data_IF_940240090958
#
_entry.id   IF_940240090958
#
_cell.length_a   1.000
_cell.length_b   1.000
_cell.length_c   1.000
_cell.angle_alpha   90.00
_cell.angle_beta   90.00
_cell.angle_gamma   90.00
#
_symmetry.space_group_name_H-M   'P 1'
#
loop_
_entity.id
_entity.type
_entity.pdbx_description
1 polymer ?
#
# COMPACT_ATOMS: atom_id res chain seq x y z
N UNK A 1 9.51 15.40 24.86
CA UNK A 1 10.32 14.23 24.55
C UNK A 1 10.47 13.15 24.42
N UNK A 2 9.71 12.62 25.54
CA UNK A 2 9.00 10.99 25.94
C UNK A 2 8.07 10.88 24.66
N UNK A 3 7.30 11.44 24.25
CA UNK A 3 5.74 11.19 23.09
C UNK A 3 7.05 11.22 21.78
N UNK A 4 7.87 12.35 21.74
CA UNK A 4 8.51 11.97 20.52
C UNK A 4 9.19 10.83 20.14
N UNK A 5 10.24 10.46 21.23
CA UNK A 5 10.47 9.46 20.77
C UNK A 5 9.87 7.82 20.82
N UNK A 6 8.70 7.91 21.32
CA UNK A 6 7.59 6.88 21.14
C UNK A 6 7.16 6.87 19.28
N UNK A 7 7.22 7.92 18.90
CA UNK A 7 6.56 8.56 17.28
C UNK A 7 7.73 7.93 16.38
N UNK A 8 8.83 8.24 16.81
CA UNK A 8 10.40 8.11 15.94
C UNK A 8 10.38 6.53 15.82
N UNK A 9 10.02 5.70 17.02
CA UNK A 9 10.50 4.54 16.92
C UNK A 9 9.08 3.76 16.47
N UNK A 10 7.85 3.86 16.20
CA UNK A 10 6.52 4.13 14.91
C UNK A 10 6.96 4.16 13.57
N UNK A 11 7.75 5.45 13.61
CA UNK A 11 8.46 5.53 12.43
C UNK A 11 9.16 4.40 11.62
N UNK A 12 9.98 4.38 12.43
CA UNK A 12 10.82 3.02 11.69
C UNK A 12 10.66 2.20 12.07
N UNK A 13 9.08 1.50 13.01
CA UNK A 13 8.69 0.32 12.70
C UNK A 13 7.75 0.26 11.57
N UNK A 14 7.39 1.16 11.04
CA UNK A 14 6.67 1.61 9.92
C UNK A 14 7.49 1.55 8.77
N UNK A 15 8.38 1.56 8.43
CA UNK A 15 9.78 1.64 7.11
C UNK A 15 10.15 0.33 7.22
N UNK A 16 10.39 -0.23 8.31
CA UNK A 16 10.19 -1.54 8.26
C UNK A 16 9.45 -2.76 7.67
N UNK A 17 8.34 -2.51 8.23
CA UNK A 17 7.01 -3.31 7.02
C UNK A 17 6.93 -2.67 5.92
N UNK A 18 7.41 -1.37 5.42
CA UNK A 18 7.14 -0.80 4.10
C UNK A 18 8.54 -1.71 3.67
N UNK A 19 9.38 -2.26 4.18
CA UNK A 19 10.45 -2.74 3.71
C UNK A 19 10.38 -4.40 3.33
N UNK A 20 9.56 -4.40 4.10
CA UNK A 20 8.92 -6.44 4.49
C UNK A 20 8.08 -6.24 3.13
N UNK A 21 7.28 -5.03 3.06
CA UNK A 21 6.36 -5.32 1.40
C UNK A 21 6.97 -5.24 0.10
N UNK A 22 8.33 -4.49 0.29
CA UNK A 22 9.13 -4.37 -0.65
C UNK A 22 9.51 -5.42 -1.07
N UNK A 23 10.35 -6.70 0.03
CA UNK A 23 10.75 -7.94 -0.01
C UNK A 23 9.96 -8.65 -1.03
N UNK A 24 8.33 -8.74 -0.13
CA UNK A 24 7.41 -9.66 -1.19
C UNK A 24 7.27 -9.07 -2.20
N UNK A 25 7.10 -7.75 -2.37
CA UNK A 25 7.17 -7.82 -4.13
C UNK A 25 7.82 -8.09 -5.31
N UNK A 26 9.15 -8.09 -4.52
CA UNK A 26 10.51 -8.58 -5.30
C UNK A 26 10.07 -10.37 -5.52
N UNK A 27 9.71 -11.17 -4.49
CA UNK A 27 9.97 -12.51 -4.42
C UNK A 27 8.84 -12.84 -5.52
N UNK A 28 7.53 -11.68 -5.34
CA UNK A 28 6.00 -12.07 -6.39
C UNK A 28 6.79 -12.07 -7.68
N UNK A 29 7.99 -10.82 -8.20
CA UNK A 29 8.05 -10.23 -9.42
C UNK A 29 9.18 -12.11 -9.63
N UNK A 30 9.92 -12.46 -9.26
CA UNK A 30 11.12 -13.33 -8.93
C UNK A 30 10.45 -14.43 -9.41
N UNK A 31 8.93 -15.25 -8.67
CA UNK A 31 8.75 -16.23 -8.92
C UNK A 31 7.93 -16.28 -9.81
N UNK A 32 7.58 -15.05 -10.45
CA UNK A 32 6.26 -15.16 -11.73
C UNK A 32 7.26 -14.55 -13.14
N UNK A 33 8.76 -14.52 -12.95
CA UNK A 33 9.54 -14.45 -13.83
C UNK A 33 9.31 -15.48 -14.76
N UNK A 34 8.70 -15.70 -16.06
CA UNK A 34 9.04 -16.41 -17.03
C UNK A 34 8.75 -18.19 -16.20
N UNK A 35 7.50 -18.11 -15.45
CA UNK A 35 7.61 -19.87 -15.95
C UNK A 35 7.77 -20.18 -17.23
N UNK A 36 8.45 -19.88 -18.15
CA UNK A 36 8.24 -20.07 -19.78
C UNK A 36 8.21 -21.73 -19.94
N UNK A 37 7.05 -22.22 -20.71
CA UNK A 37 7.23 -22.88 -22.29
C UNK A 37 7.68 -24.23 -21.21
N UNK A 38 8.38 -24.77 -20.15
CA UNK A 38 8.43 -26.24 -19.45
C UNK A 38 7.55 -26.93 -19.46
N UNK A 39 6.39 -27.15 -20.89
CA UNK A 39 6.20 -28.39 -20.92
C UNK A 39 5.53 -29.17 -19.59
N UNK A 40 4.62 -29.25 -18.68
CA UNK A 40 4.20 -30.08 -18.14
C UNK A 40 3.75 -31.46 -18.95
N UNK A 41 4.53 -32.17 -19.15
CA UNK A 41 3.99 -33.01 -20.24
C UNK A 41 3.67 -34.15 -18.81
N UNK A 42 2.07 -34.13 -18.87
CA UNK A 42 1.33 -34.71 -17.89
C UNK A 42 -0.05 -33.97 -17.51
N UNK A 43 -0.75 -34.71 -18.51
CA UNK A 43 -2.44 -35.18 -17.92
C UNK A 43 -3.15 -33.60 -18.02
N UNK A 44 -3.70 -33.09 -19.22
CA UNK A 44 -4.34 -32.00 -19.88
C UNK A 44 -5.36 -31.93 -19.09
N UNK A 45 -5.47 -31.57 -17.73
CA UNK A 45 -6.87 -31.30 -17.39
C UNK A 45 -7.52 -30.05 -18.04
N UNK A 46 -6.70 -28.96 -18.12
CA UNK A 46 -6.58 -27.24 -17.78
C UNK A 46 -5.46 -26.99 -19.60
N UNK A 47 -5.72 -26.11 -20.18
CA UNK A 47 -4.85 -25.65 -21.15
C UNK A 47 -4.07 -24.94 -21.03
N UNK A 48 -3.23 -24.60 -21.61
CA UNK A 48 -1.75 -23.90 -21.13
C UNK A 48 -2.10 -22.51 -21.35
N UNK A 49 -3.13 -21.84 -22.09
CA UNK A 49 -3.96 -20.77 -21.81
C UNK A 49 -4.79 -20.07 -20.17
N UNK A 50 -5.24 -21.52 -20.13
CA UNK A 50 -6.12 -21.30 -18.51
C UNK A 50 -5.04 -21.05 -17.78
N UNK A 51 -3.91 -22.45 -17.68
CA UNK A 51 -2.87 -22.04 -16.67
C UNK A 51 -1.88 -20.37 -16.74
N UNK A 52 -1.94 -19.80 -17.82
CA UNK A 52 -1.22 -18.39 -17.87
C UNK A 52 -2.41 -17.36 -17.57
N UNK A 53 -3.58 -17.61 -17.52
CA UNK A 53 -4.44 -16.38 -16.98
C UNK A 53 -4.55 -16.71 -15.20
N UNK A 54 -4.74 -18.11 -14.63
CA UNK A 54 -4.47 -18.55 -13.45
C UNK A 54 -3.41 -17.57 -13.01
N UNK A 55 -2.29 -17.86 -13.39
CA UNK A 55 -1.35 -17.57 -12.64
C UNK A 55 -1.35 -15.78 -12.92
N UNK A 56 -1.86 -15.17 -14.13
CA UNK A 56 -1.38 -13.63 -14.28
C UNK A 56 -2.82 -13.12 -13.20
N UNK A 57 -3.98 -13.57 -12.72
CA UNK A 57 -4.62 -13.39 -11.97
C UNK A 57 -4.41 -13.68 -10.47
N UNK A 58 -3.71 -14.69 -10.18
CA UNK A 58 -2.87 -14.44 -9.20
C UNK A 58 -1.78 -13.75 -8.60
N UNK A 59 -1.20 -13.49 -9.74
CA UNK A 59 -0.33 -12.15 -9.57
C UNK A 59 -0.82 -10.69 -9.30
N UNK A 60 -1.80 -10.43 -10.09
CA UNK A 60 -2.52 -9.57 -10.09
C UNK A 60 -3.44 -9.17 -8.77
N UNK A 61 -4.12 -10.39 -7.95
CA UNK A 61 -4.59 -10.37 -6.79
C UNK A 61 -3.54 -9.98 -5.24
N UNK A 62 -1.98 -10.71 -5.36
CA UNK A 62 -1.51 -10.30 -4.91
C UNK A 62 -0.89 -8.92 -4.98
N UNK A 63 -0.46 -8.06 -6.03
CA UNK A 63 -0.62 -7.06 -6.35
C UNK A 63 -1.68 -6.12 -5.34
N UNK A 64 -3.06 -6.37 -5.62
CA UNK A 64 -3.96 -5.66 -5.10
C UNK A 64 -3.92 -5.60 -3.54
N UNK A 65 -3.56 -6.83 -3.02
CA UNK A 65 -3.32 -7.18 -1.51
C UNK A 65 -2.09 -6.22 -0.95
N UNK A 66 -0.75 -6.17 -1.32
CA UNK A 66 0.07 -5.15 -1.19
C UNK A 66 0.03 -3.62 -1.42
N UNK A 67 -1.08 -3.62 -2.17
CA UNK A 67 -1.71 -1.91 -1.98
C UNK A 67 -2.69 -1.52 -0.97
N UNK A 68 -3.53 -2.70 -0.44
CA UNK A 68 -4.56 -2.48 0.79
C UNK A 68 -3.21 -2.26 1.94
N UNK A 69 -1.97 -2.99 1.93
CA UNK A 69 -1.26 -3.69 3.64
C UNK A 69 -0.76 -2.10 3.18
N UNK A 70 -0.25 -1.14 2.29
CA UNK A 70 0.63 -0.04 2.07
C UNK A 70 -0.14 1.13 2.44
N UNK A 71 -1.48 1.32 2.33
CA UNK A 71 -2.60 2.35 3.16
C UNK A 71 -2.65 2.05 4.47
N UNK A 72 -2.60 0.87 4.97
CA UNK A 72 -2.99 0.28 5.83
C UNK A 72 -2.00 0.66 7.00
N UNK A 73 -0.73 0.05 6.86
CA UNK A 73 0.33 0.95 7.30
C UNK A 73 0.49 2.60 7.56
N UNK A 74 0.40 3.30 6.73
CA UNK A 74 0.45 4.69 6.59
C UNK A 74 -1.02 5.26 7.96
N UNK A 75 -2.20 4.25 7.55
CA UNK A 75 -3.39 4.75 8.40
C UNK A 75 -2.90 4.42 9.98
N UNK A 76 -2.81 3.26 10.22
CA UNK A 76 -1.97 2.33 11.57
C UNK A 76 -1.28 3.84 12.07
N UNK A 77 0.37 4.01 11.75
CA UNK A 77 1.16 4.97 11.77
C UNK A 77 0.35 5.93 12.32
N UNK A 78 -0.35 6.80 11.73
CA UNK A 78 -0.96 7.88 11.82
C UNK A 78 -1.98 7.89 12.91
N UNK A 79 -2.76 6.83 13.14
CA UNK A 79 -3.55 6.58 14.40
C UNK A 79 -2.78 6.31 15.58
N UNK A 80 -1.72 5.84 15.64
CA UNK A 80 -0.74 5.48 16.68
C UNK A 80 -0.34 6.59 16.82
N UNK A 81 -0.01 7.34 15.99
CA UNK A 81 0.69 8.85 16.34
C UNK A 81 -0.37 9.84 17.47
N UNK A 82 -1.32 9.67 16.67
CA UNK A 82 -2.47 10.50 17.56
C UNK A 82 -2.73 10.14 18.27
N UNK A 83 -2.64 9.36 18.99
CA UNK A 83 -3.26 8.48 19.87
C UNK A 83 -1.96 8.66 21.30
N UNK A 84 -0.74 8.77 20.99
CA UNK A 84 0.69 8.94 21.70
C UNK A 84 0.47 10.70 21.49
N UNK A 85 -0.06 11.22 20.77
CA UNK A 85 0.84 12.48 20.93
C UNK A 85 -0.40 13.64 21.46
N UNK A 86 -1.96 13.18 21.21
CA UNK A 86 -3.31 14.13 22.07
C UNK A 86 -3.42 13.30 23.05
N UNK A 87 -3.01 12.07 23.27
CA UNK A 87 -3.67 11.46 24.52
C UNK A 87 -4.76 10.92 24.98
N UNK A 88 -5.21 10.46 23.48
CA UNK A 88 -6.31 10.07 22.45
C UNK A 88 -6.76 8.79 22.33
N UNK A 89 -7.67 8.24 23.57
CA UNK A 89 -7.52 6.71 23.00
C UNK A 89 -8.20 5.70 21.91
N UNK A 90 -8.94 6.60 21.37
CA UNK A 90 -9.84 6.35 20.32
C UNK A 90 -9.93 7.90 19.13
N UNK A 91 -9.17 7.26 17.77
CA UNK A 91 -9.44 7.96 16.73
C UNK A 91 -11.25 8.34 16.30
N UNK A 92 -11.63 9.27 16.20
CA UNK A 92 -13.35 9.86 15.56
C UNK A 92 -13.13 10.40 14.50
N UNK A 93 -13.48 9.33 13.32
CA UNK A 93 -13.41 10.07 12.00
C UNK A 93 -14.16 10.73 12.03
N UNK A 94 -14.06 11.99 11.14
CA UNK A 94 -14.99 12.95 10.78
C UNK A 94 -15.59 12.82 9.01
N UNK A 95 -17.04 12.78 9.19
CA UNK A 95 -18.07 12.09 7.98
C UNK A 95 -17.36 13.24 6.66
N UNK A 96 -17.59 12.16 5.68
CA UNK A 96 -17.22 12.21 4.54
C UNK A 96 -15.64 12.33 4.00
N UNK A 97 -14.44 12.41 5.17
CA UNK A 97 -12.93 12.86 4.75
C UNK A 97 -12.15 11.11 4.56
N UNK A 98 -10.92 11.07 3.97
CA UNK A 98 -10.72 10.40 4.11
C UNK A 98 -9.88 9.98 5.09
N UNK A 99 -10.00 8.83 5.74
CA UNK A 99 -9.02 8.82 7.08
C UNK A 99 -8.08 9.23 7.38
N UNK A 100 -6.66 8.75 6.80
CA UNK A 100 -5.22 9.28 6.86
C UNK A 100 -5.20 10.92 6.30
N UNK A 101 -6.58 11.79 5.62
CA UNK A 101 -6.48 13.22 5.36
C UNK A 101 -6.48 13.90 6.55
N UNK A 102 -7.66 13.54 7.52
CA UNK A 102 -8.33 13.47 8.41
C UNK A 102 -7.64 13.44 10.24
N UNK A 103 -6.32 12.20 9.79
CA UNK A 103 -5.48 12.19 10.51
C UNK A 103 -4.65 13.21 10.89
N UNK A 104 -4.06 13.64 9.42
CA UNK A 104 -3.17 14.43 9.17
C UNK A 104 -3.58 16.20 9.21
N UNK A 105 -4.88 16.68 8.97
CA UNK A 105 -5.27 17.80 9.90
C UNK A 105 -5.17 17.57 11.38
N UNK A 106 -5.69 16.53 11.93
CA UNK A 106 -5.59 16.79 13.35
C UNK A 106 -4.37 16.53 13.84
N UNK A 107 -3.17 16.37 13.33
CA UNK A 107 -1.87 16.45 13.56
C UNK A 107 -0.90 17.03 13.23
N UNK A 108 -1.73 18.08 12.42
CA UNK A 108 -0.50 19.01 11.55
C UNK A 108 0.20 20.11 13.04
N UNK A 109 -0.39 20.12 14.03
CA UNK A 109 0.40 21.09 15.15
C UNK A 109 1.04 20.52 15.76
N UNK A 110 1.40 19.22 15.49
CA UNK A 110 2.82 18.32 16.48
C UNK A 110 3.17 17.66 15.04
N UNK A 111 2.80 17.33 13.82
CA UNK A 111 3.69 16.82 12.85
C UNK A 111 3.80 17.67 12.17
N UNK A 112 5.17 17.77 11.05
CA UNK A 112 5.11 18.01 9.82
C UNK A 112 5.13 17.12 8.84
N UNK A 113 4.34 16.71 7.84
CA UNK A 113 3.70 15.94 6.68
C UNK A 113 4.51 16.50 5.57
N UNK A 114 5.11 15.59 4.34
CA UNK A 114 5.35 16.10 3.19
C UNK A 114 3.84 16.10 2.05
N UNK A 115 3.72 17.42 2.01
CA UNK A 115 2.87 17.52 0.86
C UNK A 115 2.48 17.19 0.07
N UNK A 116 4.00 16.70 -0.72
CA UNK A 116 3.91 16.29 -2.44
C UNK A 116 3.48 14.47 -2.33
N UNK A 117 2.98 13.80 -1.40
CA UNK A 117 2.64 12.68 -1.29
C UNK A 117 1.16 13.15 -1.53
N UNK A 118 0.85 12.00 -2.59
CA UNK A 118 -0.83 11.85 -3.16
C UNK A 118 -1.31 10.91 -2.38
N UNK A 119 -1.70 10.94 -1.33
CA UNK A 119 -2.31 9.94 -0.55
C UNK A 119 -3.61 9.41 -1.25
N UNK A 120 -4.57 10.58 -1.69
CA UNK A 120 -5.55 10.23 -2.77
C UNK A 120 -5.56 9.12 -3.41
N UNK A 121 -4.54 9.42 -4.48
CA UNK A 121 -4.41 7.82 -5.25
C UNK A 121 -3.89 6.75 -4.64
N UNK A 122 -3.62 6.32 -3.71
CA UNK A 122 -3.57 5.36 -2.73
C UNK A 122 -4.87 4.73 -2.13
N UNK A 123 -5.65 5.99 -1.45
CA UNK A 123 -7.21 5.78 -1.58
C UNK A 123 -8.00 5.38 -2.06
N UNK A 124 -8.15 5.74 -3.62
CA UNK A 124 -8.88 5.40 -4.31
C UNK A 124 -8.31 4.10 -5.11
N UNK A 125 -7.31 3.53 -4.93
CA UNK A 125 -6.78 2.39 -5.10
C UNK A 125 -7.30 1.68 -4.05
N UNK A 126 -7.16 2.05 -3.23
CA UNK A 126 -7.80 0.54 -1.78
C UNK A 126 -8.65 0.31 -1.80
N UNK A 127 -9.83 1.74 -1.96
CA UNK A 127 -11.71 1.71 -1.97
C UNK A 127 -12.17 1.15 -3.48
N UNK A 128 -11.27 0.81 -4.35
CA UNK A 128 -11.94 0.33 -5.77
C UNK A 128 -11.30 -1.07 -5.42
N UNK A 129 -10.39 -1.68 -4.90
CA UNK A 129 -9.92 -2.90 -4.48
C UNK A 129 -10.54 -3.69 -3.42
N UNK A 130 -11.06 -2.91 -2.61
CA UNK A 130 -12.07 -3.80 -1.92
C UNK A 130 -13.48 -3.75 -1.82
N UNK A 131 -14.13 -2.32 -2.63
CA UNK A 131 -15.55 -2.70 -2.96
C UNK A 131 -15.70 -2.58 -4.21
N UNK A 132 -15.18 -2.74 -5.37
CA UNK A 132 -15.25 -3.12 -6.93
C UNK A 132 -15.23 -4.72 -6.98
N UNK A 133 -13.65 -4.80 -6.90
CA UNK A 133 -12.97 -5.56 -7.67
C UNK A 133 -11.77 -6.06 -7.05
N UNK A 134 -10.94 -7.45 -6.56
CA UNK A 134 -9.89 -7.55 -5.92
C UNK A 134 -8.76 -7.41 -7.32
N UNK A 135 -8.67 -6.42 -7.97
CA UNK A 135 -7.51 -6.18 -8.96
C UNK A 135 -6.58 -4.78 -9.18
N UNK A 136 -5.65 -4.98 -9.11
CA UNK A 136 -5.24 -3.94 -9.50
C UNK A 136 -4.77 -3.45 -10.93
N UNK A 137 -5.12 -4.37 -11.42
CA UNK A 137 -5.21 -3.95 -12.79
C UNK A 137 -6.53 -3.62 -13.28
N UNK A 138 -7.44 -3.54 -12.72
CA UNK A 138 -8.94 -3.01 -12.87
C UNK A 138 -8.69 -2.20 -11.99
N UNK A 139 -8.36 -1.81 -10.70
CA UNK A 139 -8.20 -0.55 -10.58
C UNK A 139 -7.60 0.43 -10.98
N UNK A 140 -6.80 -0.02 -11.15
CA UNK A 140 -5.60 1.14 -11.99
C UNK A 140 -6.53 1.72 -13.38
N UNK A 141 -7.36 0.83 -14.62
CA UNK A 141 -7.96 1.43 -15.60
C UNK A 141 -9.15 1.94 -14.81
N UNK A 142 -9.97 1.67 -14.37
CA UNK A 142 -11.40 2.11 -13.66
C UNK A 142 -10.80 4.07 -13.55
N UNK A 143 -9.91 4.04 -12.42
CA UNK A 143 -9.56 4.95 -11.81
C UNK A 143 -8.31 6.27 -13.14
N UNK A 144 -8.58 5.62 -14.32
CA UNK A 144 -7.77 6.24 -15.13
C UNK A 144 -5.79 6.92 -15.00
N UNK A 145 -5.32 5.75 -14.05
CA UNK A 145 -4.17 5.68 -13.51
C UNK A 145 -3.21 5.52 -14.59
N UNK A 146 -2.23 6.43 -15.29
CA UNK A 146 -1.31 6.42 -16.06
C UNK A 146 -0.18 5.82 -15.87
N UNK A 147 0.09 4.80 -15.85
CA UNK A 147 1.26 3.81 -15.67
C UNK A 147 1.57 2.69 -16.49
N UNK A 148 2.70 2.52 -16.90
CA UNK A 148 3.53 1.13 -18.13
C UNK A 148 2.62 -0.11 -17.78
N UNK A 149 2.68 -0.70 -16.51
CA UNK A 149 2.17 -2.06 -15.98
C UNK A 149 2.08 -1.70 -14.49
N UNK A 150 1.01 -2.73 -14.00
CA UNK A 150 0.97 -3.01 -12.09
C UNK A 150 2.60 -3.03 -11.68
N UNK A 151 3.17 -3.64 -11.89
CA UNK A 151 4.65 -3.27 -11.12
C UNK A 151 5.22 -2.61 -11.20
N UNK A 152 5.70 -1.36 -12.37
CA UNK A 152 5.71 0.08 -12.36
C UNK A 152 4.71 0.95 -11.07
N UNK A 153 3.93 0.93 -11.52
CA UNK A 153 2.77 1.40 -10.14
C UNK A 153 2.74 1.18 -9.13
N UNK A 154 3.08 -0.53 -8.67
CA UNK A 154 3.56 -0.67 -7.13
C UNK A 154 5.07 -0.21 -6.85
N UNK A 155 6.08 -0.55 -7.76
CA UNK A 155 7.03 0.01 -7.42
C UNK A 155 7.55 1.38 -7.02
N UNK A 156 6.28 2.57 -7.87
CA UNK A 156 6.30 4.20 -7.51
C UNK A 156 5.59 3.84 -6.32
N UNK A 157 4.72 3.26 -5.86
CA UNK A 157 3.87 3.78 -4.67
C UNK A 157 4.78 3.39 -3.63
N UNK A 158 5.60 2.39 -3.53
CA UNK A 158 6.52 1.88 -2.27
C UNK A 158 7.13 2.68 -2.24
N UNK A 159 7.93 3.31 -3.11
CA UNK A 159 8.89 4.20 -2.94
C UNK A 159 7.95 5.62 -2.79
N UNK A 160 6.97 6.17 -3.12
CA UNK A 160 6.14 7.67 -2.34
C UNK A 160 5.88 7.14 -1.00
N UNK A 161 5.36 6.17 -0.47
CA UNK A 161 5.23 5.61 0.85
C UNK A 161 6.08 5.76 1.95
N UNK A 162 7.41 4.62 1.30
CA UNK A 162 8.83 5.31 1.94
C UNK A 162 9.20 6.54 2.42
N UNK A 163 9.26 7.22 1.31
CA UNK A 163 9.29 8.66 1.45
C UNK A 163 8.46 9.47 2.42
N UNK A 164 7.08 9.48 1.92
CA UNK A 164 6.14 10.06 3.05
C UNK A 164 6.54 9.73 4.54
N UNK A 165 6.86 8.63 4.82
CA UNK A 165 6.29 7.73 6.10
C UNK A 165 8.06 8.07 6.62
N UNK A 166 9.47 8.51 6.43
CA UNK A 166 10.18 9.11 6.32
C UNK A 166 10.43 10.57 6.39
N UNK A 167 9.91 11.43 5.63
CA UNK A 167 9.43 12.75 5.97
C UNK A 167 8.90 12.85 7.38
N UNK A 168 8.03 12.00 7.87
CA UNK A 168 7.13 12.57 9.27
C UNK A 168 8.03 12.91 10.07
N UNK A 169 7.99 14.46 10.61
CA UNK A 169 8.20 15.32 11.39
C UNK A 169 8.09 15.74 12.75
N UNK A 170 8.23 15.06 13.94
CA UNK A 170 7.37 15.59 15.21
C UNK A 170 8.30 16.58 15.81
N UNK A 171 7.15 17.97 15.89
CA UNK A 171 7.97 18.93 16.47
C UNK A 171 7.84 19.08 17.88
#
# INVERSE_FOLDING_TARGET
>A
MKKKKKVEKLIRETLYEVELINIEFKQIIDKTKKQGKNKLRGFELISDNDLVDIYTKRKDRKYAALIIELYALVEQLLKDSYSILLDRKEYKKEEDLNIIVDLQEKLKDSIQFDSSFNIKQLADLRNYIIHDTFSLKQARKSLGIYSKNNKALLKRLLKNVYQYVNSIAVQ
#
